data_IF_569127569969
#
_entry.id   IF_569127569969
#
_cell.length_a   1.000
_cell.length_b   1.000
_cell.length_c   1.000
_cell.angle_alpha   90.00
_cell.angle_beta   90.00
_cell.angle_gamma   90.00
#
_symmetry.space_group_name_H-M   'P 1'
#
loop_
_entity.id
_entity.type
_entity.pdbx_description
1 polymer ?
#
# COMPACT_ATOMS: atom_id res chain seq x y z
N UNK A 1 8.26 21.71 -10.03
CA UNK A 1 6.12 21.56 -10.53
C UNK A 1 6.16 20.78 -9.53
N UNK A 2 6.69 19.52 -9.50
CA UNK A 2 5.77 17.99 -8.70
C UNK A 2 5.33 18.27 -7.36
N UNK A 3 6.58 19.18 -6.36
CA UNK A 3 6.43 19.33 -5.32
C UNK A 3 5.01 20.02 -4.86
N UNK A 4 4.73 20.89 -5.70
CA UNK A 4 3.54 21.83 -5.51
C UNK A 4 2.15 20.90 -6.04
N UNK A 5 2.34 19.77 -7.16
CA UNK A 5 1.26 19.21 -6.96
C UNK A 5 0.55 18.34 -6.15
N UNK A 6 1.72 17.52 -5.39
CA UNK A 6 1.50 16.78 -4.22
C UNK A 6 1.02 17.47 -3.08
N UNK A 7 1.59 18.80 -2.96
CA UNK A 7 1.58 20.11 -1.53
C UNK A 7 -0.52 20.13 -2.03
N UNK A 8 -1.03 20.00 -3.09
CA UNK A 8 -2.29 20.44 -2.97
C UNK A 8 -3.25 19.49 -2.91
N UNK A 9 -2.27 17.88 -3.50
CA UNK A 9 -3.38 16.60 -3.36
C UNK A 9 -3.41 16.41 -1.30
N UNK A 10 -2.12 16.68 -0.96
CA UNK A 10 -2.24 16.80 0.71
C UNK A 10 -2.97 17.61 1.16
N UNK A 11 -3.08 18.67 1.16
CA UNK A 11 -4.47 18.95 1.22
C UNK A 11 -5.94 19.06 1.51
N UNK A 12 -6.17 18.31 0.19
CA UNK A 12 -7.44 16.73 0.39
C UNK A 12 -7.34 15.68 0.48
N UNK A 13 -6.34 15.49 1.34
CA UNK A 13 -6.15 14.21 1.99
C UNK A 13 -6.95 13.69 3.34
N UNK A 14 -7.88 12.92 3.25
CA UNK A 14 -9.44 12.35 4.42
C UNK A 14 -8.72 11.74 5.43
N UNK A 15 -7.56 12.59 6.39
CA UNK A 15 -6.91 11.83 7.22
C UNK A 15 -7.83 11.40 8.23
N UNK A 16 -9.22 11.33 8.61
CA UNK A 16 -10.05 10.31 9.03
C UNK A 16 -9.87 9.15 9.22
N UNK A 17 -9.66 8.82 7.56
CA UNK A 17 -9.93 7.45 6.47
C UNK A 17 -8.34 7.14 6.21
N UNK A 18 -7.56 7.47 6.80
CA UNK A 18 -6.05 6.90 6.70
C UNK A 18 -6.20 5.11 7.25
N UNK A 19 -5.69 4.44 6.45
CA UNK A 19 -5.62 3.19 6.51
C UNK A 19 -3.93 2.65 6.66
N UNK A 20 -3.59 2.27 7.51
CA UNK A 20 -2.30 1.43 7.73
C UNK A 20 -2.25 -0.06 8.00
N UNK A 21 -1.38 -0.64 8.09
CA UNK A 21 -1.51 -2.32 7.83
C UNK A 21 -0.13 -2.50 8.78
N UNK A 22 0.91 -3.69 8.99
CA UNK A 22 1.69 -4.78 9.05
C UNK A 22 1.85 -5.00 8.22
N UNK A 23 3.40 -5.39 7.48
CA UNK A 23 3.54 -6.38 6.79
C UNK A 23 3.97 -7.87 7.54
N UNK A 24 3.09 -8.96 6.61
CA UNK A 24 2.62 -10.23 7.79
C UNK A 24 4.50 -10.67 7.18
N UNK A 25 4.75 -11.53 7.88
CA UNK A 25 5.77 -12.53 8.29
C UNK A 25 6.70 -12.59 9.58
N UNK A 26 7.34 -12.82 9.58
CA UNK A 26 8.38 -13.66 10.79
C UNK A 26 9.47 -12.85 11.32
N UNK A 27 10.30 -12.75 12.16
CA UNK A 27 12.08 -12.77 12.40
C UNK A 27 12.02 -14.68 12.28
N UNK A 28 13.45 -14.36 11.50
CA UNK A 28 14.45 -15.27 11.39
C UNK A 28 15.80 -15.06 11.74
N UNK A 29 16.32 -16.21 12.10
CA UNK A 29 18.15 -16.33 12.43
C UNK A 29 18.39 -17.35 11.50
N UNK A 30 19.83 -16.85 10.95
CA UNK A 30 19.99 -17.37 9.46
C UNK A 30 21.16 -16.81 9.31
N UNK A 31 22.38 -17.98 9.32
CA UNK A 31 24.08 -17.67 8.97
C UNK A 31 24.12 -16.49 10.35
N UNK A 32 23.64 -16.37 11.12
CA UNK A 32 24.05 -15.49 12.70
C UNK A 32 23.56 -14.16 11.90
N UNK A 33 22.80 -13.99 11.25
CA UNK A 33 22.19 -12.78 11.11
C UNK A 33 20.31 -13.05 11.32
N UNK A 34 20.11 -11.92 11.89
CA UNK A 34 18.53 -11.53 11.95
C UNK A 34 17.80 -11.09 10.68
N UNK A 35 17.06 -11.80 10.13
CA UNK A 35 15.87 -11.42 8.85
C UNK A 35 14.30 -11.16 9.47
N UNK A 36 14.01 -10.04 8.55
CA UNK A 36 12.65 -10.18 8.84
C UNK A 36 11.44 -11.03 6.99
N UNK A 37 11.08 -11.95 7.60
CA UNK A 37 11.15 -12.58 6.52
C UNK A 37 9.36 -12.89 5.68
N UNK A 38 9.23 -11.93 5.34
CA UNK A 38 7.30 -11.66 4.61
C UNK A 38 7.26 -13.27 4.14
N UNK A 39 5.69 -13.17 4.57
CA UNK A 39 4.92 -14.18 4.85
C UNK A 39 4.31 -13.52 2.56
N UNK A 40 4.57 -14.53 2.16
CA UNK A 40 4.03 -13.92 0.65
C UNK A 40 2.40 -14.09 0.68
N UNK A 41 1.71 -15.78 0.82
CA UNK A 41 -0.03 -15.23 0.84
C UNK A 41 -0.33 -14.58 1.49
N UNK A 42 0.03 -14.24 2.93
CA UNK A 42 -0.65 -13.15 3.69
C UNK A 42 -0.66 -11.97 3.12
N UNK A 43 1.01 -11.42 2.56
CA UNK A 43 1.15 -10.31 2.00
C UNK A 43 0.66 -9.76 1.00
N UNK A 44 0.19 -11.15 -0.26
CA UNK A 44 -0.70 -10.61 -1.21
C UNK A 44 -1.92 -10.62 -1.05
N UNK A 45 -2.95 -11.20 -0.15
CA UNK A 45 -4.22 -10.70 0.54
C UNK A 45 -4.49 -9.33 1.15
N UNK A 46 -3.53 -9.32 1.75
CA UNK A 46 -3.07 -8.11 2.54
C UNK A 46 -2.94 -6.43 1.64
N UNK A 47 -2.42 -6.73 0.44
CA UNK A 47 -2.13 -5.77 -1.10
C UNK A 47 -3.64 -5.39 -1.38
N UNK A 48 -4.06 -7.18 -1.77
CA UNK A 48 -5.63 -6.83 -2.69
C UNK A 48 -6.68 -6.68 -1.62
N UNK A 49 -6.89 -7.06 -0.47
CA UNK A 49 -8.41 -5.75 0.72
C UNK A 49 -7.48 -4.08 0.25
N UNK A 50 -5.88 -3.91 0.68
CA UNK A 50 -6.22 -2.43 0.86
C UNK A 50 -6.20 -1.75 -0.49
N UNK A 51 -5.97 -2.44 -1.59
CA UNK A 51 -5.71 -1.85 -3.15
C UNK A 51 -6.59 -2.31 -4.18
N UNK A 52 -7.42 -3.42 -4.04
CA UNK A 52 -8.22 -3.56 -5.06
C UNK A 52 -9.69 -3.16 -4.78
N UNK A 53 -10.11 -3.68 -3.22
CA UNK A 53 -11.46 -3.74 -3.19
C UNK A 53 -12.29 -2.39 -2.48
N UNK A 54 -10.68 -1.65 -2.86
CA UNK A 54 -11.45 -0.15 -2.46
C UNK A 54 -11.50 0.99 -4.21
N UNK A 55 -12.90 0.72 -4.29
CA UNK A 55 -13.43 1.21 -5.56
C UNK A 55 -12.41 2.92 -5.97
N UNK A 56 -12.02 3.20 -4.85
CA UNK A 56 -10.96 4.36 -5.21
C UNK A 56 -10.14 4.13 -6.33
N UNK A 57 -9.27 3.18 -6.00
CA UNK A 57 -8.45 2.84 -6.99
C UNK A 57 -8.97 2.66 -8.47
N UNK A 58 -9.36 1.90 -8.87
CA UNK A 58 -10.63 1.31 -10.18
C UNK A 58 -10.47 2.77 -10.78
N UNK A 59 -10.75 3.60 -10.09
CA UNK A 59 -11.35 5.17 -10.62
C UNK A 59 -10.14 5.48 -12.04
N UNK A 60 -9.16 5.34 -12.20
CA UNK A 60 -8.18 5.70 -12.68
C UNK A 60 -8.18 4.86 -14.02
N UNK A 61 -8.71 3.30 -13.75
CA UNK A 61 -8.83 2.59 -14.63
C UNK A 61 -8.84 2.94 -16.30
N UNK A 62 -9.91 3.26 -15.85
CA UNK A 62 -11.30 3.58 -17.15
C UNK A 62 -10.80 4.71 -18.05
N UNK A 63 -9.76 5.33 -17.84
CA UNK A 63 -9.19 6.62 -18.72
C UNK A 63 -7.82 6.29 -19.44
N UNK A 64 -7.52 4.99 -19.36
CA UNK A 64 -6.57 4.54 -20.01
C UNK A 64 -7.11 3.71 -20.80
N UNK A 65 -7.76 3.88 -21.60
CA UNK A 65 -8.18 2.75 -22.91
C UNK A 65 -9.49 3.52 -23.67
N UNK A 66 -8.24 4.38 -24.69
CA UNK A 66 -8.98 5.19 -25.62
C UNK A 66 -8.61 4.02 -26.80
#
# INVERSE_FOLDING_TARGET
KLMLKYALDVKNLDSENIQATVLPGEAKYIDNLWYYVSDKEESDKVIENMFTDHEIVNKNKSIIND
#
